data_IF_175122633760
#
_entry.id   IF_175122633760
#
_cell.length_a   1.000
_cell.length_b   1.000
_cell.length_c   1.000
_cell.angle_alpha   90.00
_cell.angle_beta   90.00
_cell.angle_gamma   90.00
#
_symmetry.space_group_name_H-M   'P 1'
#
loop_
_entity.id
_entity.type
_entity.pdbx_description
1 polymer ?
#
# COMPACT_ATOMS: atom_id res chain seq x y z
N UNK A 1 -39.88 -0.88 14.15
CA UNK A 1 -38.33 -1.75 13.78
C UNK A 1 -38.71 -2.09 11.98
N UNK A 2 -40.08 -3.09 11.84
CA UNK A 2 -40.25 -3.51 10.31
C UNK A 2 -40.34 -2.70 9.40
N UNK A 3 -41.09 -2.07 9.83
CA UNK A 3 -41.46 -0.34 8.69
C UNK A 3 -40.04 0.58 8.21
N UNK A 4 -39.53 0.20 9.34
CA UNK A 4 -37.61 0.80 9.05
C UNK A 4 -36.92 0.33 8.04
N UNK A 5 -37.03 -1.09 8.67
CA UNK A 5 -36.01 -1.98 7.85
C UNK A 5 -36.71 -2.29 6.28
N UNK A 6 -37.94 -1.85 5.96
CA UNK A 6 -38.53 -1.91 4.71
C UNK A 6 -37.78 -1.42 3.22
N UNK A 7 -37.11 0.17 4.20
CA UNK A 7 -36.61 0.96 3.48
C UNK A 7 -35.10 0.78 2.84
N UNK A 8 -34.56 -0.47 3.68
CA UNK A 8 -33.13 -1.34 3.59
C UNK A 8 -33.05 -2.62 2.76
N UNK A 9 -34.51 -2.87 2.73
CA UNK A 9 -34.60 -4.40 1.27
C UNK A 9 -34.99 -3.56 0.08
N UNK A 10 -33.67 -4.43 -0.22
CA UNK A 10 -33.49 -4.26 -2.24
C UNK A 10 -33.84 -5.55 -2.58
N UNK A 11 -34.52 -5.15 -3.95
CA UNK A 11 -35.65 -6.41 -4.47
C UNK A 11 -34.72 -6.39 -5.68
N UNK A 12 -34.36 -7.75 -6.35
CA UNK A 12 -33.95 -7.75 -7.11
C UNK A 12 -33.70 -7.07 -8.42
N UNK A 13 -34.66 -6.11 -8.89
CA UNK A 13 -34.79 -5.48 -10.00
C UNK A 13 -34.33 -4.22 -9.46
N UNK A 14 -34.02 -3.74 -8.34
CA UNK A 14 -33.11 -2.26 -7.65
C UNK A 14 -31.57 -3.22 -7.67
N UNK A 15 -31.40 -4.27 -6.92
CA UNK A 15 -30.12 -4.79 -7.69
C UNK A 15 -29.44 -4.75 -9.06
N UNK A 16 -30.65 -5.01 -9.95
CA UNK A 16 -29.97 -5.23 -11.26
C UNK A 16 -29.89 -3.87 -11.62
N UNK A 17 -30.60 -2.43 -11.45
CA UNK A 17 -30.56 -1.77 -11.24
C UNK A 17 -29.34 -0.71 -11.08
N UNK A 18 -28.74 -1.26 -10.00
CA UNK A 18 -27.82 -0.62 -9.31
C UNK A 18 -26.37 -1.23 -10.40
N UNK A 19 -26.73 -2.46 -10.35
CA UNK A 19 -25.35 -3.59 -11.09
C UNK A 19 -25.40 -2.29 -12.36
N UNK A 20 -26.45 -2.17 -13.38
CA UNK A 20 -26.06 -2.13 -14.45
C UNK A 20 -25.73 -0.32 -14.26
N UNK A 21 -26.08 0.54 -13.54
CA UNK A 21 -25.21 1.84 -12.92
C UNK A 21 -23.79 1.58 -13.02
N UNK A 22 -22.98 0.77 -12.03
CA UNK A 22 -21.83 -0.04 -11.70
C UNK A 22 -20.95 0.17 -13.28
N UNK A 23 -21.81 -0.74 -14.27
CA UNK A 23 -21.52 -1.12 -15.46
C UNK A 23 -21.19 -0.39 -16.11
N UNK A 24 -22.32 0.80 -16.26
CA UNK A 24 -22.04 1.87 -17.50
C UNK A 24 -20.59 3.02 -16.58
N UNK A 25 -20.79 3.05 -15.34
CA UNK A 25 -19.34 4.37 -14.86
C UNK A 25 -18.11 3.64 -15.15
N UNK A 26 -18.56 1.94 -14.85
CA UNK A 26 -17.03 1.43 -14.99
C UNK A 26 -16.59 1.86 -16.70
N UNK A 27 -17.36 1.66 -17.81
CA UNK A 27 -16.96 1.40 -18.84
C UNK A 27 -16.97 2.97 -19.03
N UNK A 28 -17.32 3.93 -18.94
CA UNK A 28 -17.44 5.31 -18.99
C UNK A 28 -15.76 5.84 -18.24
N UNK A 29 -15.57 5.52 -17.23
CA UNK A 29 -14.43 5.73 -16.68
C UNK A 29 -13.17 5.03 -17.18
N UNK A 30 -13.24 4.37 -17.98
CA UNK A 30 -12.13 3.58 -18.63
C UNK A 30 -12.10 3.81 -20.13
N UNK A 31 -12.94 4.53 -20.61
CA UNK A 31 -13.10 5.25 -21.94
C UNK A 31 -12.63 6.75 -22.23
N UNK A 32 -11.32 6.41 -23.39
CA UNK A 32 -10.37 7.73 -23.73
C UNK A 32 -10.84 8.30 -24.67
N UNK A 33 -12.35 8.47 -25.08
CA UNK A 33 -13.23 8.91 -26.08
C UNK A 33 -14.45 9.74 -25.83
N UNK A 34 -14.79 9.20 -24.67
CA UNK A 34 -15.98 9.97 -24.08
C UNK A 34 -15.34 11.11 -22.93
N UNK A 35 -15.95 12.18 -23.43
CA UNK A 35 -16.13 13.74 -22.54
C UNK A 35 -17.04 13.41 -21.23
N UNK A 36 -17.54 12.63 -20.72
CA UNK A 36 -18.62 12.21 -20.04
C UNK A 36 -17.72 12.14 -18.48
N UNK A 37 -17.41 12.32 -17.54
CA UNK A 37 -16.50 12.28 -16.48
C UNK A 37 -17.06 10.89 -15.68
N UNK A 38 -16.53 9.50 -15.22
CA UNK A 38 -17.02 8.54 -14.81
C UNK A 38 -16.95 9.37 -12.85
N UNK A 39 -17.58 8.38 -12.44
CA UNK A 39 -17.58 8.83 -10.67
C UNK A 39 -16.83 7.73 -10.30
N UNK A 40 -16.30 6.91 -11.30
CA UNK A 40 -15.35 6.11 -10.69
C UNK A 40 -13.95 6.49 -11.28
N UNK A 41 -13.19 5.95 -10.65
CA UNK A 41 -11.94 6.76 -11.27
C UNK A 41 -10.95 5.72 -12.44
N UNK A 42 -11.18 4.59 -12.24
CA UNK A 42 -10.37 3.54 -12.93
C UNK A 42 -9.15 3.32 -13.47
N UNK A 43 -8.40 3.96 -11.79
CA UNK A 43 -7.07 4.12 -12.49
C UNK A 43 -6.29 2.91 -12.83
N UNK A 44 -4.96 2.99 -13.41
CA UNK A 44 -4.28 1.98 -13.62
C UNK A 44 -3.24 1.15 -12.46
N UNK A 45 -3.34 0.16 -12.23
CA UNK A 45 -2.82 -0.06 -11.55
C UNK A 45 -1.47 -0.80 -11.85
N UNK A 46 -0.77 -0.63 -12.96
CA UNK A 46 0.70 -0.76 -13.45
C UNK A 46 0.91 -2.23 -13.06
N UNK A 47 -0.22 -3.54 -13.04
CA UNK A 47 0.72 -4.65 -12.62
C UNK A 47 0.12 -5.56 -13.65
N UNK A 48 1.58 -5.62 -14.69
CA UNK A 48 1.02 -6.20 -16.29
C UNK A 48 0.69 -8.10 -16.13
N UNK A 49 0.87 -8.80 -15.01
CA UNK A 49 0.33 -9.59 -15.12
C UNK A 49 0.00 -10.24 -13.63
N UNK A 50 -0.88 -11.04 -13.56
CA UNK A 50 -1.07 -11.81 -12.18
C UNK A 50 0.11 -13.29 -12.03
N UNK A 51 -0.07 -13.17 -10.64
CA UNK A 51 0.24 -14.52 -9.68
C UNK A 51 -0.33 -15.20 -10.79
N UNK A 52 1.07 -16.87 -10.58
CA UNK A 52 0.84 -17.76 -11.36
C UNK A 52 0.64 -18.81 -10.13
N UNK A 53 1.17 -18.62 -9.06
CA UNK A 53 1.19 -19.76 -8.03
C UNK A 53 2.32 -20.19 -8.43
N UNK A 54 3.10 -20.44 -8.95
CA UNK A 54 4.88 -21.04 -8.99
C UNK A 54 6.01 -19.98 -8.42
N UNK A 55 5.44 -18.45 -8.38
CA UNK A 55 6.27 -17.73 -7.57
C UNK A 55 7.37 -18.63 -6.48
N UNK A 56 8.96 -17.82 -6.15
CA UNK A 56 9.31 -18.81 -5.41
C UNK A 56 10.05 -17.38 -4.89
N UNK A 57 11.15 -17.30 -3.52
CA UNK A 57 11.47 -16.65 -2.95
C UNK A 57 11.25 -15.71 -1.75
N UNK A 58 11.98 -15.01 -1.40
CA UNK A 58 11.58 -13.80 -0.43
C UNK A 58 10.91 -12.70 -1.14
N UNK A 59 9.84 -12.10 -0.19
CA UNK A 59 9.28 -10.54 -0.87
C UNK A 59 8.96 -10.51 0.82
N UNK A 60 9.27 -8.85 0.89
CA UNK A 60 8.60 -8.41 1.70
C UNK A 60 7.88 -7.80 1.40
N UNK A 61 6.87 -7.18 2.29
CA UNK A 61 5.60 -6.31 2.02
C UNK A 61 5.35 -5.18 3.13
N UNK A 62 5.21 -4.15 3.05
CA UNK A 62 5.08 -2.95 4.00
C UNK A 62 3.22 -2.71 3.73
N UNK A 63 2.49 -2.82 5.02
CA UNK A 63 1.16 -1.98 4.97
C UNK A 63 1.10 -0.36 5.62
N UNK A 64 0.96 0.63 5.58
CA UNK A 64 1.27 1.66 6.63
C UNK A 64 -0.62 1.84 6.91
N UNK A 65 -0.72 1.43 7.64
CA UNK A 65 -2.17 1.62 8.35
C UNK A 65 -2.09 3.59 9.07
N UNK A 66 -3.31 3.34 9.56
CA UNK A 66 -3.69 4.70 10.64
C UNK A 66 -2.98 5.24 11.99
N UNK A 67 -2.85 3.93 12.66
CA UNK A 67 -2.82 3.61 13.92
C UNK A 67 -0.95 2.76 13.80
N UNK A 68 -0.82 1.70 13.24
CA UNK A 68 0.14 0.94 13.34
C UNK A 68 0.32 0.48 11.80
N UNK A 69 2.25 0.61 11.37
CA UNK A 69 1.89 -0.31 10.36
C UNK A 69 2.22 -1.82 10.71
N UNK A 70 2.02 -2.59 9.21
CA UNK A 70 3.08 -4.32 9.72
C UNK A 70 4.04 -4.45 8.44
N UNK A 71 4.99 -4.92 8.58
CA UNK A 71 5.95 -5.61 7.98
C UNK A 71 5.53 -6.95 7.80
N UNK A 72 5.75 -7.86 6.87
CA UNK A 72 5.65 -9.10 6.14
C UNK A 72 6.42 -9.61 5.33
N UNK A 73 7.41 -10.64 6.00
CA UNK A 73 7.80 -11.40 5.33
C UNK A 73 6.96 -12.39 4.34
N UNK A 74 6.97 -12.92 3.12
CA UNK A 74 6.41 -13.59 2.29
C UNK A 74 7.78 -14.97 1.80
N UNK A 75 7.61 -15.87 2.52
CA UNK A 75 8.62 -17.06 1.70
C UNK A 75 7.95 -18.20 1.04
N UNK A 76 7.79 -17.28 -0.39
CA UNK A 76 7.08 -18.66 -1.52
C UNK A 76 7.89 -19.57 -2.16
N UNK A 77 7.37 -20.49 -2.22
CA UNK A 77 7.57 -21.87 -2.58
C UNK A 77 7.72 -22.85 -3.46
N UNK A 78 6.16 -21.97 -4.44
CA UNK A 78 5.64 -22.27 -5.85
C UNK A 78 4.55 -23.43 -5.31
N UNK A 79 4.44 -23.36 -3.93
CA UNK A 79 3.21 -24.27 -3.76
C UNK A 79 2.74 -23.89 -2.39
N UNK A 80 1.37 -23.25 -2.59
CA UNK A 80 0.62 -22.11 -1.11
C UNK A 80 0.67 -23.13 0.10
N UNK A 81 0.49 -24.47 0.02
CA UNK A 81 0.66 -25.54 1.32
C UNK A 81 1.75 -25.20 1.86
N UNK A 82 2.83 -24.65 1.45
CA UNK A 82 4.83 -24.57 2.28
C UNK A 82 4.96 -23.61 2.54
N UNK A 83 4.05 -22.40 1.52
CA UNK A 83 4.61 -21.23 1.79
C UNK A 83 4.68 -20.33 3.52
N UNK A 84 5.56 -20.11 4.09
CA UNK A 84 5.83 -19.53 5.09
C UNK A 84 5.38 -17.78 5.19
N UNK A 85 4.68 -17.22 6.27
CA UNK A 85 4.46 -15.60 6.63
C UNK A 85 4.96 -15.12 7.53
N UNK A 86 6.24 -14.77 8.02
CA UNK A 86 5.88 -13.91 9.17
C UNK A 86 5.83 -12.39 9.02
N UNK A 87 5.29 -11.83 10.56
CA UNK A 87 4.13 -10.65 10.35
C UNK A 87 4.68 -10.03 11.73
N UNK A 88 4.53 -8.85 11.30
CA UNK A 88 5.11 -7.78 12.46
C UNK A 88 4.86 -6.57 12.42
N UNK A 89 4.07 -6.41 13.89
CA UNK A 89 3.23 -5.19 13.89
C UNK A 89 4.18 -4.19 14.85
N UNK A 90 4.21 -2.63 14.17
CA UNK A 90 4.99 -1.54 14.58
C UNK A 90 4.15 -0.20 14.94
N UNK A 91 4.00 0.18 15.96
CA UNK A 91 3.49 1.32 16.27
C UNK A 91 3.95 2.95 15.70
N UNK A 92 3.03 3.24 15.28
CA UNK A 92 3.45 4.73 14.88
C UNK A 92 3.31 5.87 15.85
N UNK A 93 4.35 6.91 16.34
CA UNK A 93 3.69 7.97 17.13
C UNK A 93 2.82 8.67 16.48
N UNK A 94 2.24 9.46 17.50
CA UNK A 94 1.18 10.26 16.86
C UNK A 94 2.06 12.00 16.54
N UNK A 95 3.02 11.83 17.06
CA UNK A 95 3.92 13.48 16.40
C UNK A 95 4.55 12.94 15.20
N UNK A 96 4.63 11.62 14.79
CA UNK A 96 5.62 11.45 13.74
C UNK A 96 4.19 11.46 12.10
N UNK A 97 2.73 11.60 12.30
CA UNK A 97 1.96 11.57 11.26
C UNK A 97 1.71 13.06 11.13
N UNK A 98 1.71 14.01 12.14
CA UNK A 98 1.68 15.17 12.20
C UNK A 98 2.89 16.16 12.52
N UNK A 99 3.64 16.13 11.31
CA UNK A 99 4.79 17.21 11.17
C UNK A 99 5.01 17.88 9.97
N UNK A 100 5.90 19.18 9.73
CA UNK A 100 5.77 19.85 9.04
C UNK A 100 6.91 18.77 8.07
N UNK A 101 7.61 18.01 8.58
CA UNK A 101 8.32 17.39 7.69
C UNK A 101 8.11 15.57 7.86
N UNK A 102 8.22 14.56 6.83
CA UNK A 102 7.79 13.20 6.86
C UNK A 102 9.15 12.29 7.51
N UNK A 103 10.06 13.30 7.48
CA UNK A 103 11.55 12.58 8.13
C UNK A 103 11.35 11.42 9.07
N UNK A 104 11.21 11.83 10.11
CA UNK A 104 10.64 10.87 10.99
C UNK A 104 10.06 9.60 10.98
N UNK A 105 9.03 9.99 10.54
CA UNK A 105 7.95 8.60 9.80
C UNK A 105 8.74 7.73 8.73
N UNK A 106 9.26 8.19 8.12
CA UNK A 106 10.24 7.52 7.26
C UNK A 106 11.26 6.77 7.95
N UNK A 107 12.02 7.44 8.93
CA UNK A 107 13.15 7.48 9.33
C UNK A 107 12.45 5.74 10.47
N UNK A 108 11.26 6.20 10.95
CA UNK A 108 10.51 4.85 12.19
C UNK A 108 10.47 3.70 11.35
N UNK A 109 9.64 3.76 10.39
CA UNK A 109 9.66 2.52 9.55
C UNK A 109 10.77 1.80 8.82
N UNK A 110 12.03 2.66 8.40
CA UNK A 110 13.23 1.77 7.58
C UNK A 110 14.16 1.37 9.47
N UNK A 111 13.78 1.66 10.53
CA UNK A 111 14.42 1.55 12.10
C UNK A 111 13.62 -0.15 11.37
N UNK A 112 11.94 0.01 11.61
CA UNK A 112 11.76 -1.37 12.15
C UNK A 112 11.33 -2.01 11.31
N UNK A 113 12.07 -2.01 9.98
CA UNK A 113 12.09 -2.87 9.07
C UNK A 113 13.56 -3.27 9.01
N UNK A 114 14.39 -2.83 9.89
CA UNK A 114 15.60 -3.44 9.96
C UNK A 114 16.07 -4.42 11.08
N UNK A 115 15.43 -3.81 11.98
CA UNK A 115 14.88 -4.58 13.27
C UNK A 115 14.02 -5.73 13.00
N UNK A 116 13.24 -5.95 11.79
CA UNK A 116 12.71 -6.91 11.49
C UNK A 116 13.39 -8.18 11.19
N UNK A 117 14.31 -7.58 9.91
CA UNK A 117 15.76 -8.72 9.31
C UNK A 117 16.39 -8.91 10.41
N UNK A 118 16.73 -7.95 10.92
CA UNK A 118 17.94 -8.53 12.10
C UNK A 118 17.45 -9.38 13.22
N UNK A 119 16.54 -10.09 12.90
CA UNK A 119 15.70 -11.38 13.93
C UNK A 119 15.87 -12.31 12.70
N UNK A 120 15.98 -12.74 11.45
CA UNK A 120 16.32 -13.47 10.44
C UNK A 120 17.52 -13.63 9.52
N UNK A 121 18.23 -14.08 10.65
CA UNK A 121 19.53 -13.88 10.09
C UNK A 121 20.02 -14.68 8.42
N UNK A 122 18.93 -15.96 8.12
CA UNK A 122 18.84 -16.52 6.21
C UNK A 122 18.48 -15.36 5.54
N UNK A 123 18.13 -14.04 5.92
CA UNK A 123 17.99 -12.70 4.80
C UNK A 123 19.20 -11.96 4.53
N UNK A 124 20.17 -12.43 5.72
CA UNK A 124 21.55 -11.24 5.83
C UNK A 124 22.15 -11.23 4.58
N UNK A 125 22.15 -10.03 3.65
CA UNK A 125 23.17 -9.94 2.49
C UNK A 125 22.38 -10.37 1.13
N UNK A 126 20.93 -10.63 1.30
CA UNK A 126 20.45 -11.17 0.61
C UNK A 126 19.53 -9.17 0.24
N UNK A 127 19.27 -9.08 -1.14
CA UNK A 127 18.40 -8.03 -1.98
C UNK A 127 17.01 -8.41 -1.94
N UNK A 128 15.75 -8.01 -1.12
CA UNK A 128 14.76 -8.55 -1.20
C UNK A 128 13.48 -7.65 -1.77
N UNK A 129 12.66 -7.54 -2.37
CA UNK A 129 12.07 -7.23 -3.29
C UNK A 129 11.05 -6.67 -2.05
N UNK A 130 10.73 -5.33 -1.94
CA UNK A 130 9.65 -4.66 -1.05
C UNK A 130 8.41 -4.28 -1.65
N UNK A 131 7.24 -4.38 -1.78
CA UNK A 131 6.01 -4.05 -2.15
C UNK A 131 5.33 -2.94 -0.77
N UNK A 132 5.22 -1.86 -1.18
CA UNK A 132 4.24 -0.67 -0.62
C UNK A 132 3.25 -0.41 -0.45
N UNK A 133 1.95 -1.44 0.47
CA UNK A 133 0.66 -0.85 0.52
C UNK A 133 0.89 0.17 1.11
N UNK A 134 0.76 1.39 0.38
CA UNK A 134 0.62 3.13 0.55
C UNK A 134 -0.94 3.47 0.58
N UNK A 135 -1.69 2.90 1.40
CA UNK A 135 -3.24 3.24 1.53
C UNK A 135 -3.93 4.57 1.64
N UNK A 136 -3.32 5.32 0.79
CA UNK A 136 -3.51 6.69 0.90
C UNK A 136 -4.04 7.47 -0.65
N UNK A 137 -4.92 8.51 -0.83
CA UNK A 137 -5.24 9.01 -2.41
C UNK A 137 -3.87 9.21 -2.80
N UNK A 138 -3.26 8.34 -4.36
CA UNK A 138 -2.39 9.05 -4.83
C UNK A 138 -2.52 8.99 -5.84
N UNK A 139 -2.02 9.39 -6.91
CA UNK A 139 -1.82 9.25 -8.58
C UNK A 139 -0.62 8.47 -8.71
N UNK A 140 -1.16 7.50 -8.99
CA UNK A 140 0.06 6.16 -9.64
C UNK A 140 0.23 6.83 -11.39
N UNK A 141 2.12 6.84 -11.26
CA UNK A 141 2.29 7.13 -12.68
C UNK A 141 3.49 5.70 -13.57
N UNK A 142 3.73 4.70 -12.31
CA UNK A 142 4.18 3.50 -12.66
C UNK A 142 4.05 2.63 -10.99
N UNK A 143 4.88 1.17 -11.27
CA UNK A 143 4.27 0.33 -10.30
C UNK A 143 4.83 0.66 -8.82
N UNK A 144 6.34 1.49 -9.29
CA UNK A 144 7.05 2.00 -7.93
C UNK A 144 7.18 3.72 -8.31
N UNK A 145 5.87 4.37 -8.65
CA UNK A 145 6.21 5.46 -8.93
C UNK A 145 4.32 6.13 -8.24
N UNK A 146 4.08 6.71 -7.17
CA UNK A 146 2.85 6.83 -6.52
C UNK A 146 3.34 8.18 -6.25
N UNK A 147 2.62 9.27 -6.63
CA UNK A 147 2.36 10.28 -6.36
C UNK A 147 0.81 10.87 -5.23
N UNK A 148 1.29 11.29 -3.75
CA UNK A 148 0.36 11.46 -2.91
C UNK A 148 -0.76 12.64 -3.47
N UNK A 149 -1.79 12.25 -3.41
CA UNK A 149 -2.79 13.42 -3.63
C UNK A 149 -2.58 14.37 -2.40
N UNK A 150 -3.23 13.44 -1.07
CA UNK A 150 -3.44 14.20 -0.34
C UNK A 150 -3.36 13.31 1.19
N UNK A 151 -3.23 13.68 2.38
CA UNK A 151 -3.34 13.05 3.75
C UNK A 151 -4.93 12.28 3.91
N UNK A 152 -4.97 11.07 4.72
CA UNK A 152 -5.54 11.07 5.17
C UNK A 152 -5.76 9.91 6.36
N UNK A 153 -6.84 9.83 7.25
CA UNK A 153 -6.10 8.91 8.18
C UNK A 153 -5.54 9.46 9.50
N UNK A 154 -6.01 10.88 9.81
CA UNK A 154 -5.23 11.71 10.88
C UNK A 154 -3.78 12.27 10.47
N UNK A 155 -2.76 11.64 9.33
CA UNK A 155 -1.75 11.84 8.73
C UNK A 155 -1.82 13.32 8.17
N UNK A 156 -0.64 14.50 8.27
CA UNK A 156 -0.38 15.51 8.04
C UNK A 156 0.95 15.95 8.05
N UNK A 157 1.44 15.48 7.03
CA UNK A 157 2.72 15.74 6.70
C UNK A 157 2.80 16.69 5.22
N UNK A 158 2.98 17.84 5.10
CA UNK A 158 2.59 18.62 3.80
C UNK A 158 3.91 18.59 2.49
N UNK A 159 5.48 18.27 3.34
CA UNK A 159 6.31 17.46 2.54
C UNK A 159 6.39 16.60 1.42
N UNK A 160 5.13 15.83 1.90
CA UNK A 160 5.28 14.57 0.73
C UNK A 160 4.63 15.02 -0.14
N UNK A 161 3.39 15.82 0.00
CA UNK A 161 2.20 15.95 -0.78
C UNK A 161 2.66 16.37 -2.33
N UNK A 162 2.09 15.38 -3.68
CA UNK A 162 2.52 15.77 -4.81
C UNK A 162 3.88 15.16 -5.29
N UNK A 163 4.64 14.45 -4.43
CA UNK A 163 5.84 13.72 -4.19
C UNK A 163 5.70 12.24 -4.12
N UNK A 164 6.41 11.27 -4.72
CA UNK A 164 6.76 9.97 -4.89
C UNK A 164 7.26 9.53 -3.67
N UNK A 165 5.70 8.79 -2.80
CA UNK A 165 5.80 8.13 -1.54
C UNK A 165 7.23 7.23 -1.61
N UNK A 166 7.28 6.64 -2.42
CA UNK A 166 8.49 5.78 -2.62
C UNK A 166 9.72 6.16 -2.54
N UNK A 167 10.22 7.35 -2.87
CA UNK A 167 11.32 7.98 -2.83
C UNK A 167 11.55 7.91 -1.51
N UNK A 168 10.38 8.76 -0.68
CA UNK A 168 10.70 8.95 0.78
C UNK A 168 11.47 7.57 1.50
N UNK A 169 10.48 6.29 1.17
CA UNK A 169 10.85 5.42 2.17
C UNK A 169 12.08 4.91 1.57
N UNK A 170 12.70 4.78 0.11
CA UNK A 170 13.45 4.24 -0.27
C UNK A 170 15.05 4.89 0.17
N UNK A 171 14.59 6.60 0.22
CA UNK A 171 16.05 7.08 1.05
C UNK A 171 16.11 6.99 2.45
N UNK A 172 14.88 6.53 3.09
CA UNK A 172 15.27 6.34 4.61
C UNK A 172 15.59 5.00 4.66
N UNK A 173 15.88 3.87 3.91
CA UNK A 173 15.97 2.52 3.65
C UNK A 173 17.89 2.98 3.30
N UNK A 174 17.82 3.79 2.46
CA UNK A 174 19.36 3.76 1.98
C UNK A 174 20.24 4.55 3.01
N UNK A 175 19.75 5.39 4.13
CA UNK A 175 20.16 6.25 5.06
C UNK A 175 20.29 5.45 6.13
N UNK A 176 20.02 4.36 6.74
CA UNK A 176 20.20 3.36 7.61
C UNK A 176 21.42 2.16 7.14
N UNK A 177 21.11 1.76 6.08
CA UNK A 177 21.88 0.75 5.43
C UNK A 177 23.82 1.32 5.55
N UNK A 178 23.47 2.87 5.13
CA UNK A 178 24.96 3.44 4.78
C UNK A 178 25.47 3.96 6.24
N UNK A 179 24.71 4.55 7.42
CA UNK A 179 25.23 4.40 8.55
C UNK A 179 25.61 3.00 9.42
N UNK A 180 24.50 1.80 8.91
CA UNK A 180 25.50 0.63 9.23
C UNK A 180 27.18 0.67 9.00
N UNK A 181 27.18 0.55 7.60
CA UNK A 181 28.46 0.40 7.24
C UNK A 181 29.19 1.08 7.57
N UNK A 182 29.05 2.57 8.11
CA UNK A 182 30.11 3.88 8.76
C UNK A 182 30.07 3.00 10.12
N UNK A 183 29.90 2.26 10.88
CA UNK A 183 30.42 1.75 11.81
C UNK A 183 30.72 -0.33 11.95
N UNK A 184 30.78 -0.26 11.59
CA UNK A 184 31.33 -2.14 10.83
C UNK A 184 32.65 -1.71 9.68
#
# INVERSE_FOLDING_TARGET
ILKTLEKFKLNIDTIDAIKNVFIDEMQIGLSSTTTKKSCLQMENTFIPYLPTGEEKGFYLSLDLGSTNFRVILSKLTGNEENDEFVVKYYDIPEEYKVAKSSQKLFEHIANCIHDFLSCLPELNGLRIPLGFTFSFPMVQKAIDIGLLVTWTKCYDLPDVVDKNAVEFLQKALSEKVCNERRFN
#
